data_IF_906989246249
#
_entry.id   IF_906989246249
#
_cell.length_a   1.000
_cell.length_b   1.000
_cell.length_c   1.000
_cell.angle_alpha   90.00
_cell.angle_beta   90.00
_cell.angle_gamma   90.00
#
_symmetry.space_group_name_H-M   'P 1'
#
loop_
_entity.id
_entity.type
_entity.pdbx_description
1 polymer ?
#
# COMPACT_ATOMS: atom_id res chain seq x y z
N UNK A 1 1.52 -48.63 -87.25
CA UNK A 1 1.70 -47.58 -86.60
C UNK A 1 1.16 -47.66 -85.16
N UNK A 2 1.43 -48.74 -84.21
CA UNK A 2 1.05 -48.67 -82.75
C UNK A 2 2.02 -47.55 -81.92
N UNK A 3 1.16 -46.34 -81.10
CA UNK A 3 1.51 -45.83 -80.36
C UNK A 3 1.48 -46.04 -79.21
N UNK A 4 2.69 -46.97 -78.28
CA UNK A 4 3.17 -46.93 -77.50
C UNK A 4 2.46 -46.15 -76.63
N UNK A 5 1.14 -46.08 -75.41
CA UNK A 5 0.69 -45.00 -74.59
C UNK A 5 1.00 -45.54 -72.80
N UNK A 6 2.31 -45.28 -72.81
CA UNK A 6 2.95 -45.23 -71.73
C UNK A 6 2.59 -44.47 -70.26
N UNK A 7 1.60 -44.76 -69.77
CA UNK A 7 0.84 -43.72 -68.82
C UNK A 7 0.14 -44.32 -67.68
N UNK A 8 0.55 -45.26 -67.05
CA UNK A 8 -0.06 -46.12 -66.08
C UNK A 8 0.73 -46.09 -64.75
N UNK A 9 2.46 -46.28 -65.43
CA UNK A 9 3.65 -45.99 -64.19
C UNK A 9 4.00 -45.22 -63.22
N UNK A 10 3.96 -43.62 -64.62
CA UNK A 10 3.98 -42.44 -64.34
C UNK A 10 2.88 -42.08 -62.73
N UNK A 11 1.95 -42.54 -62.64
CA UNK A 11 0.64 -42.23 -62.14
C UNK A 11 0.96 -42.59 -59.84
N UNK A 12 1.37 -43.43 -60.38
CA UNK A 12 2.16 -44.55 -58.55
C UNK A 12 3.35 -44.21 -58.42
N UNK A 13 4.50 -43.88 -59.25
CA UNK A 13 5.71 -42.88 -58.80
C UNK A 13 5.78 -41.90 -58.65
N UNK A 14 4.76 -41.34 -59.22
CA UNK A 14 4.06 -39.37 -58.97
C UNK A 14 3.87 -39.07 -58.22
N UNK A 15 2.77 -40.24 -57.28
CA UNK A 15 2.02 -40.14 -55.83
C UNK A 15 3.13 -40.17 -54.43
N UNK A 16 4.18 -40.96 -55.41
CA UNK A 16 5.16 -41.55 -53.86
C UNK A 16 6.32 -40.59 -53.44
N UNK A 17 6.61 -39.94 -55.17
CA UNK A 17 7.57 -38.68 -55.28
C UNK A 17 6.51 -37.27 -54.15
N UNK A 18 5.76 -37.76 -54.80
CA UNK A 18 4.67 -35.89 -53.77
C UNK A 18 4.44 -36.76 -51.97
N UNK A 19 4.11 -37.75 -51.97
CA UNK A 19 3.99 -38.02 -50.92
C UNK A 19 5.79 -37.81 -50.08
N UNK A 20 6.40 -38.44 -50.42
CA UNK A 20 8.03 -38.45 -49.77
C UNK A 20 8.52 -36.66 -49.55
N UNK A 21 8.45 -35.82 -51.02
CA UNK A 21 8.36 -34.77 -50.47
C UNK A 21 7.36 -34.24 -49.82
N UNK A 22 6.48 -34.01 -49.38
CA UNK A 22 5.54 -33.50 -48.42
C UNK A 22 5.80 -33.98 -47.01
N UNK A 23 6.14 -35.78 -46.60
CA UNK A 23 7.03 -35.91 -45.72
C UNK A 23 8.52 -34.99 -45.25
N UNK A 24 9.29 -35.15 -46.11
CA UNK A 24 10.24 -34.15 -46.44
C UNK A 24 9.83 -33.07 -45.41
N UNK A 25 8.81 -32.12 -46.13
CA UNK A 25 8.38 -30.70 -45.71
C UNK A 25 8.18 -30.64 -44.50
N UNK A 26 7.48 -31.39 -43.96
CA UNK A 26 6.45 -32.25 -42.64
C UNK A 26 7.99 -32.14 -41.62
N UNK A 27 8.46 -33.36 -41.65
CA UNK A 27 9.95 -33.37 -41.17
C UNK A 27 10.91 -32.24 -40.82
N UNK A 28 11.04 -31.40 -42.19
CA UNK A 28 11.90 -30.48 -41.79
C UNK A 28 11.33 -29.20 -40.92
N UNK A 29 9.99 -28.83 -41.30
CA UNK A 29 9.28 -28.10 -40.58
C UNK A 29 9.13 -28.24 -39.02
N UNK A 30 9.07 -29.53 -38.84
CA UNK A 30 9.65 -30.34 -37.12
C UNK A 30 10.81 -30.27 -36.29
N UNK A 31 11.33 -30.08 -37.37
CA UNK A 31 13.19 -30.12 -37.11
C UNK A 31 13.09 -28.48 -37.02
N UNK A 32 12.87 -27.68 -37.62
CA UNK A 32 12.73 -26.21 -37.56
C UNK A 32 12.34 -25.62 -36.46
N UNK A 33 10.92 -26.41 -36.12
CA UNK A 33 9.61 -25.56 -34.64
C UNK A 33 10.26 -26.29 -34.00
N UNK A 34 10.70 -27.36 -33.83
CA UNK A 34 10.85 -28.41 -32.36
C UNK A 34 9.53 -28.79 -32.16
N UNK A 35 8.71 -28.83 -32.61
CA UNK A 35 7.08 -29.05 -32.40
C UNK A 35 6.58 -30.17 -33.13
N UNK A 36 5.56 -30.98 -32.68
CA UNK A 36 5.36 -32.00 -33.88
C UNK A 36 4.57 -31.92 -34.94
N UNK A 37 3.53 -30.44 -34.74
CA UNK A 37 2.54 -30.53 -35.40
C UNK A 37 2.37 -28.91 -35.13
N UNK A 38 2.18 -28.18 -35.84
CA UNK A 38 2.23 -26.53 -36.06
C UNK A 38 0.72 -26.24 -35.74
N UNK A 39 -0.64 -27.53 -36.21
CA UNK A 39 -1.62 -27.11 -36.27
C UNK A 39 -1.96 -28.08 -35.28
N UNK A 40 -3.55 -27.67 -34.67
CA UNK A 40 -4.42 -28.87 -33.67
C UNK A 40 -4.70 -29.84 -34.21
N UNK A 41 -5.16 -29.85 -35.82
CA UNK A 41 -5.19 -31.10 -36.03
C UNK A 41 -4.43 -32.17 -36.42
N UNK A 42 -2.99 -31.38 -36.72
CA UNK A 42 -2.05 -32.57 -36.68
C UNK A 42 -1.41 -33.00 -35.74
N UNK A 43 -1.71 -32.46 -34.18
CA UNK A 43 -1.65 -33.95 -33.05
C UNK A 43 -2.86 -34.54 -32.66
N UNK A 44 -3.56 -34.86 -33.64
CA UNK A 44 -4.69 -36.11 -33.43
C UNK A 44 -5.31 -36.51 -32.33
N UNK A 45 -5.20 -37.75 -31.15
CA UNK A 45 -5.96 -37.86 -30.17
C UNK A 45 -5.78 -36.94 -29.19
N UNK A 46 -4.42 -36.74 -29.44
CA UNK A 46 -3.65 -36.08 -27.89
C UNK A 46 -3.88 -34.54 -27.92
N UNK A 47 -4.83 -34.01 -29.13
CA UNK A 47 -4.66 -32.22 -29.26
C UNK A 47 -5.57 -32.05 -27.62
N UNK A 48 -6.34 -32.72 -27.43
CA UNK A 48 -7.40 -31.84 -26.56
C UNK A 48 -6.54 -31.95 -25.18
N UNK A 49 -5.84 -32.66 -25.11
CA UNK A 49 -4.81 -32.88 -23.72
C UNK A 49 -3.60 -32.04 -23.94
N UNK A 50 -2.76 -31.46 -25.47
CA UNK A 50 -2.17 -30.32 -25.32
C UNK A 50 -2.59 -29.13 -25.53
N UNK A 51 -3.84 -28.88 -25.29
CA UNK A 51 -5.15 -27.69 -24.86
C UNK A 51 -5.05 -27.27 -23.73
N UNK A 52 -5.57 -28.61 -22.86
CA UNK A 52 -5.67 -28.46 -21.33
C UNK A 52 -3.89 -28.36 -21.16
N UNK A 53 -3.37 -28.65 -21.24
CA UNK A 53 -1.78 -28.35 -20.44
C UNK A 53 -1.11 -26.94 -21.12
N UNK A 54 -1.51 -26.29 -21.99
CA UNK A 54 -1.15 -25.11 -22.25
C UNK A 54 -2.34 -24.09 -21.33
N UNK A 55 -3.13 -24.33 -21.41
CA UNK A 55 -4.37 -23.75 -20.39
C UNK A 55 -3.66 -23.82 -19.16
N UNK A 56 -2.83 -24.97 -18.61
CA UNK A 56 -2.48 -25.33 -17.70
C UNK A 56 -1.24 -24.18 -16.82
N UNK A 57 -0.99 -24.32 -18.07
CA UNK A 57 0.23 -23.64 -18.19
C UNK A 57 0.37 -22.04 -17.99
N UNK A 58 -0.41 -21.63 -19.31
CA UNK A 58 -1.29 -20.20 -18.68
C UNK A 58 -1.76 -19.91 -17.50
N UNK A 59 -2.94 -20.42 -17.06
CA UNK A 59 -2.85 -20.43 -15.35
C UNK A 59 -1.87 -19.94 -14.77
N UNK A 60 -0.75 -21.53 -14.63
CA UNK A 60 0.46 -21.06 -13.90
C UNK A 60 0.93 -19.65 -13.83
N UNK A 61 1.25 -19.66 -14.81
CA UNK A 61 1.91 -18.25 -15.29
C UNK A 61 1.23 -17.15 -15.06
N UNK A 62 0.09 -17.24 -15.01
CA UNK A 62 -0.96 -15.50 -14.50
C UNK A 62 -0.66 -16.10 -12.61
N UNK A 63 -0.86 -17.00 -12.42
CA UNK A 63 -0.33 -17.27 -10.28
C UNK A 63 0.64 -16.71 -10.37
N UNK A 64 2.17 -17.16 -11.15
CA UNK A 64 3.14 -16.62 -10.54
C UNK A 64 3.55 -15.10 -10.97
N UNK A 65 3.28 -14.49 -12.01
CA UNK A 65 3.08 -13.24 -12.00
C UNK A 65 2.41 -12.39 -10.91
N UNK A 66 1.31 -12.83 -10.75
CA UNK A 66 0.40 -12.53 -9.48
C UNK A 66 0.90 -12.83 -8.27
N UNK A 67 1.69 -14.01 -8.08
CA UNK A 67 2.39 -14.18 -6.97
C UNK A 67 3.63 -13.36 -6.49
N UNK A 68 4.59 -12.92 -7.73
CA UNK A 68 5.47 -11.54 -7.94
C UNK A 68 4.69 -10.60 -7.31
N UNK A 69 3.79 -9.88 -7.90
CA UNK A 69 3.59 -8.83 -7.56
C UNK A 69 2.82 -8.56 -6.25
N UNK A 70 2.08 -9.81 -5.55
CA UNK A 70 1.97 -9.67 -4.08
C UNK A 70 3.45 -9.55 -3.21
N UNK A 71 4.29 -10.54 -3.61
CA UNK A 71 5.13 -10.50 -2.80
C UNK A 71 6.11 -9.49 -2.62
N UNK A 72 6.53 -8.29 -3.97
CA UNK A 72 6.55 -6.95 -4.06
C UNK A 72 5.92 -6.13 -2.95
N UNK A 73 4.39 -6.11 -3.20
CA UNK A 73 3.75 -5.16 -2.44
C UNK A 73 3.91 -5.66 -0.86
N UNK A 74 4.08 -7.37 -0.27
CA UNK A 74 4.15 -7.50 1.10
C UNK A 74 5.66 -7.40 1.68
N UNK A 75 6.36 -7.06 0.41
CA UNK A 75 8.13 -6.63 0.74
C UNK A 75 8.36 -5.43 0.94
N UNK A 76 7.17 -4.73 0.70
CA UNK A 76 7.11 -2.83 0.36
C UNK A 76 6.49 -3.00 1.89
N UNK A 77 5.57 -3.54 2.20
CA UNK A 77 4.89 -3.69 3.75
C UNK A 77 5.59 -3.53 4.73
N UNK A 78 6.45 -4.97 4.31
CA UNK A 78 7.27 -5.28 5.48
C UNK A 78 8.34 -4.11 5.46
N UNK A 79 9.33 -3.92 5.21
CA UNK A 79 10.24 -2.56 4.87
C UNK A 79 9.68 -1.47 5.63
N UNK A 80 8.60 -0.90 5.03
CA UNK A 80 7.79 0.62 6.18
C UNK A 80 7.46 0.04 7.01
N UNK A 81 6.82 -1.14 7.42
CA UNK A 81 6.73 -1.31 9.07
C UNK A 81 7.68 -1.91 9.94
N UNK A 82 8.46 -1.87 9.33
CA UNK A 82 10.01 -2.22 10.16
C UNK A 82 10.72 -0.80 10.27
N UNK A 83 10.21 0.27 9.32
CA UNK A 83 10.85 1.86 9.84
C UNK A 83 9.85 2.19 10.37
N UNK A 84 8.72 1.96 10.45
CA UNK A 84 7.63 2.53 11.76
C UNK A 84 7.86 2.00 12.86
N UNK A 85 8.21 0.58 12.93
CA UNK A 85 9.00 0.05 14.24
C UNK A 85 9.95 0.97 14.55
N UNK A 86 10.97 0.85 14.22
CA UNK A 86 12.49 1.65 14.57
C UNK A 86 11.66 3.48 14.95
N UNK A 87 11.00 4.00 13.71
CA UNK A 87 10.61 5.28 14.22
C UNK A 87 10.36 5.44 15.51
N UNK A 88 9.27 4.67 15.47
CA UNK A 88 8.43 4.89 17.09
C UNK A 88 9.41 4.25 18.38
N UNK A 89 10.30 3.60 18.31
CA UNK A 89 11.25 3.14 19.87
C UNK A 89 11.94 4.71 19.57
N UNK A 90 12.42 5.06 18.54
CA UNK A 90 13.26 6.54 18.76
C UNK A 90 12.60 7.38 19.02
N UNK A 91 11.72 7.69 18.89
CA UNK A 91 10.83 8.79 19.23
C UNK A 91 10.39 8.05 20.90
N UNK A 92 9.85 6.85 21.39
CA UNK A 92 9.90 6.14 22.37
C UNK A 92 11.20 6.96 23.49
N UNK A 93 12.33 6.96 22.70
CA UNK A 93 13.41 6.90 24.00
C UNK A 93 13.07 8.21 24.16
N UNK A 94 13.16 8.92 22.87
CA UNK A 94 13.95 10.39 22.70
C UNK A 94 12.27 11.29 23.86
N UNK A 95 11.48 10.81 24.12
CA UNK A 95 10.80 10.99 25.05
C UNK A 95 10.72 10.75 26.30
N UNK A 96 11.46 9.69 26.69
CA UNK A 96 11.91 9.07 27.74
C UNK A 96 13.16 10.05 28.67
N UNK A 97 13.59 10.27 27.54
CA UNK A 97 15.24 11.40 28.05
C UNK A 97 14.11 12.63 28.50
N UNK A 98 14.72 12.90 29.51
CA UNK A 98 14.49 13.81 30.35
C UNK A 98 14.62 15.10 30.21
N UNK A 99 15.23 15.65 28.87
CA UNK A 99 15.52 17.32 28.94
C UNK A 99 14.60 17.68 28.36
N UNK A 100 14.33 18.49 29.07
CA UNK A 100 12.96 19.44 29.37
C UNK A 100 14.17 20.77 28.57
N UNK A 101 14.64 20.79 27.95
CA UNK A 101 16.05 22.48 27.60
C UNK A 101 14.76 22.63 26.65
N UNK A 102 14.65 24.27 26.87
CA UNK A 102 13.49 24.73 25.81
C UNK A 102 14.59 25.15 24.77
N UNK A 103 14.23 24.69 23.39
CA UNK A 103 15.10 25.59 22.12
C UNK A 103 14.90 27.23 22.69
N UNK A 104 15.69 27.71 22.56
CA UNK A 104 15.65 29.62 22.90
C UNK A 104 14.86 30.16 21.95
N UNK A 105 15.07 29.81 20.63
CA UNK A 105 13.96 30.29 19.73
C UNK A 105 12.01 29.76 19.20
N UNK A 106 11.61 29.33 19.85
CA UNK A 106 10.42 28.25 19.74
C UNK A 106 9.52 28.56 20.67
N UNK A 107 10.51 28.85 22.08
CA UNK A 107 9.65 28.06 23.39
C UNK A 107 9.28 26.58 23.16
N UNK A 108 9.51 25.78 22.42
CA UNK A 108 9.10 24.20 22.44
C UNK A 108 10.67 23.51 22.81
N UNK A 109 10.11 22.42 23.64
CA UNK A 109 11.53 21.83 24.11
C UNK A 109 12.13 20.91 22.78
N UNK A 110 13.60 20.12 22.80
CA UNK A 110 13.90 19.66 21.49
C UNK A 110 13.11 18.20 21.24
N UNK A 111 12.79 17.86 22.40
CA UNK A 111 12.11 16.64 22.02
C UNK A 111 10.46 16.86 21.87
N UNK A 112 9.81 18.18 21.86
CA UNK A 112 8.64 18.18 21.01
C UNK A 112 8.79 18.73 19.31
N UNK A 113 10.48 18.96 19.08
CA UNK A 113 10.71 19.50 17.84
C UNK A 113 10.78 18.33 17.13
N UNK A 114 12.06 17.11 17.34
CA UNK A 114 12.22 15.75 17.43
C UNK A 114 11.00 15.22 17.05
N UNK A 115 9.71 15.19 18.20
CA UNK A 115 8.31 14.63 17.82
C UNK A 115 7.73 15.23 16.94
N UNK A 116 7.56 16.21 16.13
CA UNK A 116 7.16 16.68 15.33
C UNK A 116 7.71 16.13 13.97
N UNK A 117 9.09 16.22 13.90
CA UNK A 117 9.52 15.65 12.83
C UNK A 117 9.23 14.20 12.76
N UNK A 118 9.43 13.54 13.46
CA UNK A 118 9.19 11.91 13.69
C UNK A 118 7.61 11.56 13.20
N UNK A 119 6.20 12.35 13.37
CA UNK A 119 5.12 12.53 13.09
C UNK A 119 5.49 12.46 11.51
N UNK A 120 5.59 13.27 11.32
CA UNK A 120 5.77 13.18 9.35
C UNK A 120 6.49 12.50 9.06
N UNK A 121 7.62 12.07 9.49
CA UNK A 121 8.23 10.62 9.20
C UNK A 121 7.07 9.54 9.37
N UNK A 122 6.55 9.70 10.21
CA UNK A 122 5.49 8.07 10.66
C UNK A 122 4.53 8.78 9.16
N UNK A 123 4.07 9.39 9.39
CA UNK A 123 2.49 9.78 8.17
C UNK A 123 3.80 9.46 7.02
N UNK A 124 4.57 9.87 6.51
CA UNK A 124 5.32 9.33 5.17
C UNK A 124 5.07 7.72 5.12
N UNK A 125 5.70 6.88 5.58
CA UNK A 125 5.44 5.60 5.96
C UNK A 125 3.82 5.16 5.85
N UNK A 126 3.30 5.21 6.17
CA UNK A 126 1.85 5.01 6.64
C UNK A 126 1.16 6.01 4.84
N UNK A 127 1.53 6.48 4.32
CA UNK A 127 1.39 7.14 3.08
C UNK A 127 2.60 6.34 1.78
N UNK A 128 2.93 5.51 1.86
CA UNK A 128 3.57 4.46 1.26
C UNK A 128 3.12 4.09 0.02
N UNK A 129 3.87 4.50 -1.03
CA UNK A 129 3.43 4.07 -2.44
C UNK A 129 3.80 2.76 -2.99
N UNK A 130 3.17 2.15 -3.75
CA UNK A 130 3.50 1.15 -4.34
C UNK A 130 3.38 1.11 -6.21
N UNK A 131 3.68 1.40 -6.94
CA UNK A 131 3.26 1.64 -8.45
C UNK A 131 2.53 3.24 -8.32
N UNK A 132 1.19 2.63 -8.42
CA UNK A 132 0.19 3.83 -7.71
C UNK A 132 -0.31 3.81 -7.04
N UNK A 133 -0.80 2.62 -6.30
CA UNK A 133 -1.61 2.92 -5.40
C UNK A 133 -0.99 2.76 -4.17
N UNK A 134 -1.33 3.21 -2.54
CA UNK A 134 -1.44 3.46 -1.43
C UNK A 134 -1.43 1.39 -0.90
N UNK A 135 -0.37 1.37 -0.26
CA UNK A 135 -0.81 -0.05 0.06
C UNK A 135 -1.55 -0.55 1.56
N UNK A 136 -1.33 1.14 2.58
CA UNK A 136 -2.10 1.04 3.07
C UNK A 136 -3.55 1.74 3.34
N UNK A 137 -3.64 2.21 2.45
CA UNK A 137 -5.30 3.09 2.58
C UNK A 137 -6.62 1.76 2.67
N UNK A 138 -6.12 0.53 2.43
CA UNK A 138 -7.29 -0.62 2.57
C UNK A 138 -7.96 -0.99 0.66
N UNK A 139 -9.55 -0.48 0.52
CA UNK A 139 -9.35 -0.60 -0.39
C UNK A 139 -9.04 1.19 -1.56
N UNK A 140 -9.32 2.66 -0.41
CA UNK A 140 -8.95 3.56 -1.37
C UNK A 140 -7.27 3.46 -1.76
N UNK A 141 -7.06 2.92 -2.73
CA UNK A 141 -5.69 2.83 -3.03
C UNK A 141 -5.47 3.98 -3.78
N UNK A 142 -6.17 5.12 -3.88
CA UNK A 142 -5.72 5.91 -4.74
C UNK A 142 -5.48 7.33 -4.26
N UNK A 143 -5.45 7.13 -2.90
CA UNK A 143 -6.01 8.27 -1.97
C UNK A 143 -5.31 7.75 -0.57
N UNK A 144 -4.00 9.00 0.05
CA UNK A 144 -3.39 8.65 0.91
C UNK A 144 -4.47 8.06 2.11
N UNK A 145 -3.41 7.29 2.73
CA UNK A 145 -3.80 7.04 3.97
C UNK A 145 -4.26 7.24 4.95
N UNK A 146 -3.41 8.57 5.50
CA UNK A 146 -3.13 9.56 6.30
C UNK A 146 -3.34 10.79 5.70
N UNK A 147 -4.00 11.74 6.29
CA UNK A 147 -3.43 13.43 6.16
C UNK A 147 -2.16 13.41 6.65
N UNK A 148 -1.45 14.70 5.84
CA UNK A 148 -0.46 15.47 5.91
C UNK A 148 -0.46 15.54 7.25
N UNK A 149 1.07 15.37 8.27
CA UNK A 149 1.20 15.74 9.49
C UNK A 149 0.91 17.22 9.88
N UNK A 150 0.95 17.96 8.96
CA UNK A 150 0.60 19.83 8.89
C UNK A 150 -0.97 19.56 9.12
N UNK A 151 -1.30 19.15 8.10
CA UNK A 151 -3.44 18.93 8.41
C UNK A 151 -3.52 18.93 9.51
N UNK A 152 -2.92 17.58 10.26
CA UNK A 152 -3.21 16.93 11.53
C UNK A 152 -2.91 17.93 12.71
N UNK A 153 -1.85 18.52 12.62
CA UNK A 153 -1.38 19.20 13.69
C UNK A 153 -1.92 21.05 13.72
N UNK A 154 -2.18 21.28 12.50
CA UNK A 154 -2.36 22.69 12.19
C UNK A 154 -4.52 22.98 11.86
N UNK A 155 -4.86 21.91 11.04
CA UNK A 155 -5.80 21.49 10.66
C UNK A 155 -6.02 21.85 9.00
N UNK A 156 -7.17 21.54 8.33
CA UNK A 156 -7.24 22.33 6.94
C UNK A 156 -8.17 22.62 6.83
N UNK A 157 -8.71 23.87 6.23
CA UNK A 157 -10.04 24.17 5.97
C UNK A 157 -10.47 24.31 7.18
N UNK A 158 -11.89 23.28 7.41
CA UNK A 158 -12.87 23.58 8.47
C UNK A 158 -12.46 22.53 9.45
N UNK A 159 -11.19 22.01 9.40
CA UNK A 159 -11.03 20.49 10.48
C UNK A 159 -10.25 21.57 11.08
N UNK A 160 -10.55 21.34 12.38
CA UNK A 160 -9.48 22.04 13.41
C UNK A 160 -8.18 21.18 13.48
N UNK A 161 -7.31 21.07 13.64
CA UNK A 161 -5.75 20.34 14.08
C UNK A 161 -5.38 20.25 15.45
N UNK A 162 -4.77 19.78 16.11
CA UNK A 162 -4.68 19.50 17.33
C UNK A 162 -3.86 20.56 18.38
N UNK A 163 -3.23 21.22 17.79
CA UNK A 163 -3.53 23.11 18.04
C UNK A 163 -4.30 23.50 18.41
N UNK A 164 -5.15 23.69 17.48
CA UNK A 164 -6.73 24.57 17.65
C UNK A 164 -7.82 23.44 19.11
N UNK A 165 -7.72 21.93 18.75
CA UNK A 165 -8.06 21.53 20.02
C UNK A 165 -7.78 21.34 21.33
N UNK A 166 -5.87 22.04 21.27
CA UNK A 166 -5.30 21.78 22.95
C UNK A 166 -5.52 23.49 23.32
N UNK A 167 -6.02 24.46 22.11
CA UNK A 167 -6.02 25.71 22.38
C UNK A 167 -7.69 25.72 23.38
N UNK A 168 -8.25 25.62 22.52
CA UNK A 168 -9.84 25.15 23.02
C UNK A 168 -9.97 24.78 24.36
N UNK A 169 -9.22 23.71 24.58
CA UNK A 169 -9.33 22.76 26.07
C UNK A 169 -8.82 23.59 26.69
N UNK A 170 -7.64 24.59 26.92
CA UNK A 170 -7.19 24.99 27.66
C UNK A 170 -8.04 26.24 27.95
N UNK A 171 -8.43 26.80 26.79
CA UNK A 171 -9.74 27.96 27.31
C UNK A 171 -10.41 27.42 28.25
N UNK A 172 -11.34 26.55 27.76
CA UNK A 172 -12.48 25.69 28.22
C UNK A 172 -11.61 25.29 29.94
N UNK A 173 -10.58 25.11 30.13
CA UNK A 173 -10.09 24.69 31.91
C UNK A 173 -10.11 25.97 32.48
N UNK A 174 -9.20 27.37 31.60
CA UNK A 174 -9.00 28.42 32.26
C UNK A 174 -9.87 29.06 32.63
N UNK A 175 -11.46 29.43 32.29
CA UNK A 175 -12.50 29.59 32.61
C UNK A 175 -12.32 31.25 31.57
N UNK A 176 -13.37 32.22 31.52
CA UNK A 176 -13.83 33.42 31.42
C UNK A 176 -13.15 34.42 32.68
N UNK A 177 -12.97 33.67 33.69
CA UNK A 177 -11.82 34.57 35.12
C UNK A 177 -10.30 34.30 35.35
N UNK A 178 -10.14 33.42 34.05
CA UNK A 178 -8.44 32.51 33.94
C UNK A 178 -8.28 32.63 35.47
N UNK A 179 -9.11 31.84 36.40
CA UNK A 179 -8.80 31.18 37.33
C UNK A 179 -9.24 29.52 37.69
N UNK A 180 -9.40 28.97 36.54
CA UNK A 180 -9.62 27.64 36.32
C UNK A 180 -11.08 26.86 36.47
N UNK A 181 -11.96 27.72 36.84
CA UNK A 181 -13.47 27.93 36.33
C UNK A 181 -13.43 27.67 38.32
N UNK A 182 -12.50 28.40 38.69
CA UNK A 182 -12.91 28.62 40.27
C UNK A 182 -13.85 29.83 40.64
N UNK A 183 -14.51 29.93 41.24
CA UNK A 183 -15.50 30.84 42.03
C UNK A 183 -14.97 31.63 42.99
N UNK A 184 -13.98 32.54 43.57
CA UNK A 184 -13.75 33.14 44.89
C UNK A 184 -14.94 33.80 45.18
N UNK A 185 -15.22 33.75 46.42
CA UNK A 185 -16.60 34.75 47.18
C UNK A 185 -15.54 34.80 48.54
N UNK A 186 -16.54 35.90 48.88
CA UNK A 186 -15.78 36.04 50.41
C UNK A 186 -17.26 36.10 51.12
N UNK A 187 -17.88 35.42 52.31
CA UNK A 187 -18.67 35.01 52.33
C UNK A 187 -19.34 36.08 53.65
N UNK A 188 -18.01 36.63 54.39
CA UNK A 188 -17.88 37.39 55.62
C UNK A 188 -16.64 37.96 55.65
N UNK A 189 -16.58 39.24 56.23
CA UNK A 189 -15.30 40.01 56.29
C UNK A 189 -14.01 38.79 56.62
N UNK A 190 -13.89 38.04 57.35
CA UNK A 190 -13.07 37.13 57.64
C UNK A 190 -12.84 35.60 57.38
N UNK A 191 -13.77 35.28 56.03
CA UNK A 191 -13.67 34.23 55.36
C UNK A 191 -13.58 34.31 53.69
N UNK A 192 -13.41 33.04 53.44
CA UNK A 192 -12.84 32.77 52.01
C UNK A 192 -13.82 31.74 51.16
N UNK A 193 -14.61 31.49 50.34
CA UNK A 193 -15.21 30.46 49.59
C UNK A 193 -14.60 30.47 48.27
N UNK A 194 -14.16 28.74 48.03
CA UNK A 194 -13.47 28.61 47.16
C UNK A 194 -14.34 27.84 46.57
N UNK A 195 -15.03 27.77 45.19
CA UNK A 195 -15.93 26.71 44.65
C UNK A 195 -15.99 26.91 43.04
N UNK A 196 -16.44 25.74 42.47
CA UNK A 196 -16.54 25.20 41.19
C UNK A 196 -17.75 26.65 40.27
N UNK A 197 -16.97 27.02 40.02
CA UNK A 197 -18.32 28.06 38.89
C UNK A 197 -19.48 27.26 38.27
N UNK A 198 -19.33 26.26 37.77
CA UNK A 198 -20.77 25.71 37.87
C UNK A 198 -20.09 23.54 38.64
N UNK A 199 -21.28 23.23 39.27
CA UNK A 199 -20.77 22.07 40.04
C UNK A 199 -20.75 20.77 38.37
N UNK A 200 -20.02 19.94 38.69
CA UNK A 200 -19.65 19.15 37.62
C UNK A 200 -19.39 19.32 36.56
N UNK A 201 -18.59 20.48 36.35
CA UNK A 201 -18.11 20.82 35.00
C UNK A 201 -16.96 20.24 34.69
N UNK A 202 -16.89 19.50 33.38
CA UNK A 202 -16.05 18.61 32.71
C UNK A 202 -14.80 19.04 32.51
N UNK A 203 -14.42 20.57 33.05
CA UNK A 203 -13.80 21.41 32.96
C UNK A 203 -12.97 21.98 34.19
N UNK A 204 -11.92 22.82 34.28
CA UNK A 204 -10.84 23.19 35.34
C UNK A 204 -10.70 22.53 36.29
N UNK A 205 -10.60 23.29 37.53
CA UNK A 205 -10.24 22.50 38.54
C UNK A 205 -11.23 22.11 39.01
N UNK A 206 -11.02 20.87 40.40
CA UNK A 206 -12.19 19.81 40.72
C UNK A 206 -11.61 19.86 42.61
N UNK A 207 -12.72 20.46 43.09
CA UNK A 207 -12.75 20.70 44.84
C UNK A 207 -13.63 19.39 45.69
#
# INVERSE_FOLDING_TARGET
MSISSINYGSSLLGQSVRNLNQQLTDLSTQLSTGVKSTNYAGMGVNEGFAIAARAQLANISAFTTTMTNVNTNISAANTALQSLSDTASSVQSSAAATAQNLSSTSGQTIAQQNAASQLSSIVGILNTQVGDRYIFSGSAINTPAVASADDIMNGSGTLAGLKQVISERRQADLGTSGLGRLVITSPTATSVKVAEDVAGSPFGFKL
#
